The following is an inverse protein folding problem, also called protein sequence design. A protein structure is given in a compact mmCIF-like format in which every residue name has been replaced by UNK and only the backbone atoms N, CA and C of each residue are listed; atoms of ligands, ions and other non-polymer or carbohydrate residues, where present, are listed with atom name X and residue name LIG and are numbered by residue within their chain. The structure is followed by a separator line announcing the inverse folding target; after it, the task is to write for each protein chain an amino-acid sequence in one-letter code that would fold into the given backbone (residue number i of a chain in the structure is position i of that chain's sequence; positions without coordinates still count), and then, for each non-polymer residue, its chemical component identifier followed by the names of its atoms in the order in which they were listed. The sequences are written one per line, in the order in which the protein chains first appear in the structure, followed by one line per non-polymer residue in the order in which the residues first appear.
data_IF_045613421773
#
_entry.id   IF_045613421773
#
_cell.length_a   1.000
_cell.length_b   1.000
_cell.length_c   1.000
_cell.angle_alpha   90.00
_cell.angle_beta   90.00
_cell.angle_gamma   90.00
#
_symmetry.space_group_name_H-M   'P 1'
#
loop_
_entity.id
_entity.type
_entity.pdbx_description
1 polymer ?
#
# COMPACT_ATOMS: atom_id res chain seq x y z
N UNK A 1 -14.81 10.19 -12.27
CA UNK A 1 -13.71 9.42 -11.13
C UNK A 1 -14.52 7.76 -11.65
N UNK A 2 -15.82 7.49 -12.17
CA UNK A 2 -16.02 6.17 -12.24
C UNK A 2 -15.21 5.87 -14.14
N UNK A 3 -15.81 7.06 -14.62
CA UNK A 3 -14.87 6.79 -15.89
C UNK A 3 -13.64 6.61 -16.29
N UNK A 4 -12.77 6.56 -15.83
CA UNK A 4 -11.41 6.33 -15.75
C UNK A 4 -11.13 4.82 -15.61
N UNK A 5 -11.73 4.55 -14.16
CA UNK A 5 -11.54 2.94 -14.21
C UNK A 5 -12.59 1.86 -14.90
N UNK A 6 -13.76 2.56 -15.93
CA UNK A 6 -13.87 1.50 -16.79
C UNK A 6 -12.90 1.27 -18.06
N UNK A 7 -12.25 2.63 -18.48
CA UNK A 7 -11.33 2.08 -19.60
C UNK A 7 -9.94 1.31 -18.99
N UNK A 8 -9.59 1.06 -17.39
CA UNK A 8 -8.43 0.10 -17.15
C UNK A 8 -9.00 -0.91 -17.66
N UNK A 9 -10.53 -1.56 -16.94
CA UNK A 9 -10.98 -2.88 -17.10
C UNK A 9 -10.73 -3.18 -18.74
N UNK A 10 -11.39 -2.37 -19.66
CA UNK A 10 -11.73 -2.59 -21.32
C UNK A 10 -10.39 -2.40 -21.69
N UNK A 11 -8.97 -2.49 -21.45
CA UNK A 11 -7.77 -1.53 -21.95
C UNK A 11 -7.29 -4.05 -21.51
N UNK A 12 -7.20 -4.14 -20.00
CA UNK A 12 -6.97 -5.23 -19.34
C UNK A 12 -7.48 -6.30 -19.92
N UNK A 13 -9.29 -6.24 -20.40
CA UNK A 13 -9.60 -7.27 -21.38
C UNK A 13 -9.37 -7.53 -23.04
N UNK A 14 -8.95 -6.69 -23.41
CA UNK A 14 -8.63 -6.44 -24.87
C UNK A 14 -7.46 -6.98 -25.13
N UNK A 15 -6.16 -7.23 -24.03
CA UNK A 15 -4.91 -7.76 -24.19
C UNK A 15 -5.09 -9.53 -24.31
N UNK A 16 -6.51 -10.06 -23.86
CA UNK A 16 -6.41 -11.32 -23.54
C UNK A 16 -7.28 -11.73 -24.87
N UNK A 17 -7.55 -11.49 -26.25
CA UNK A 17 -8.35 -12.30 -26.97
C UNK A 17 -7.48 -12.02 -28.58
N UNK A 18 -6.40 -12.28 -28.04
CA UNK A 18 -5.51 -13.04 -29.12
C UNK A 18 -4.54 -14.47 -28.27
N UNK A 19 -4.74 -15.68 -29.07
CA UNK A 19 -3.77 -16.76 -28.75
C UNK A 19 -3.95 -17.71 -27.28
N UNK A 20 -4.82 -18.08 -27.32
CA UNK A 20 -5.03 -19.70 -26.66
C UNK A 20 -3.36 -20.20 -26.36
N UNK A 21 -2.42 -19.76 -26.32
CA UNK A 21 -1.04 -20.47 -26.20
C UNK A 21 -1.09 -21.07 -24.47
N UNK A 22 -1.91 -22.20 -24.42
CA UNK A 22 -2.14 -23.23 -23.13
C UNK A 22 -0.29 -23.37 -23.32
N UNK A 23 0.47 -22.60 -22.52
CA UNK A 23 1.16 -22.82 -21.72
C UNK A 23 1.34 -23.40 -20.24
N UNK A 24 1.42 -24.94 -20.38
CA UNK A 24 0.97 -26.08 -19.22
C UNK A 24 2.24 -25.97 -18.27
N UNK A 25 3.15 -25.34 -18.22
CA UNK A 25 4.62 -25.32 -18.15
C UNK A 25 4.82 -24.33 -16.77
N UNK A 26 4.75 -24.19 -15.13
CA UNK A 26 4.55 -23.65 -14.22
C UNK A 26 5.84 -22.78 -14.47
N UNK A 27 7.05 -23.32 -15.07
CA UNK A 27 8.52 -22.48 -15.10
C UNK A 27 8.38 -21.24 -16.23
N UNK A 28 7.43 -21.25 -17.10
CA UNK A 28 7.18 -20.14 -18.20
C UNK A 28 5.91 -19.04 -17.59
N UNK A 29 5.39 -19.72 -16.92
CA UNK A 29 4.40 -18.65 -16.16
C UNK A 29 5.34 -17.19 -15.24
N UNK A 30 6.10 -17.57 -14.43
CA UNK A 30 6.94 -17.17 -14.28
C UNK A 30 7.95 -16.11 -14.52
N UNK A 31 8.17 -16.27 -15.98
CA UNK A 31 8.79 -15.82 -16.97
C UNK A 31 7.81 -14.73 -17.19
N UNK A 32 6.49 -14.98 -17.74
CA UNK A 32 5.86 -14.39 -17.94
C UNK A 32 4.98 -12.81 -17.37
N UNK A 33 5.28 -13.01 -15.81
CA UNK A 33 4.88 -11.89 -14.83
C UNK A 33 5.49 -10.62 -14.67
N UNK A 34 5.48 -9.72 -15.26
CA UNK A 34 6.40 -8.23 -15.09
C UNK A 34 6.57 -8.66 -12.91
N UNK A 35 7.75 -8.41 -12.57
CA UNK A 35 7.89 -8.00 -11.24
C UNK A 35 7.67 -6.57 -11.08
N UNK A 36 6.70 -6.42 -10.27
CA UNK A 36 6.99 -4.87 -9.93
C UNK A 36 7.94 -4.50 -8.76
N UNK A 37 7.89 -3.22 -8.42
CA UNK A 37 8.27 -2.62 -7.23
C UNK A 37 7.04 -1.59 -6.75
N UNK A 38 6.43 -2.24 -5.62
CA UNK A 38 5.24 -1.81 -5.07
C UNK A 38 5.62 -0.65 -4.15
N UNK A 39 4.81 0.53 -3.42
CA UNK A 39 5.13 1.29 -2.53
C UNK A 39 3.82 1.27 -1.99
N UNK A 40 3.95 0.27 -0.64
CA UNK A 40 2.76 -0.36 0.84
C UNK A 40 2.62 1.28 0.94
N UNK A 41 1.66 1.53 1.68
CA UNK A 41 1.43 3.14 2.58
C UNK A 41 0.43 2.53 4.04
N UNK A 42 0.85 2.22 4.93
CA UNK A 42 -0.19 2.03 5.71
C UNK A 42 -0.12 2.86 7.47
N UNK A 43 -1.42 2.95 7.99
CA UNK A 43 -1.19 3.75 9.12
C UNK A 43 -0.90 2.55 10.44
N UNK A 44 -0.88 1.29 10.47
CA UNK A 44 -0.91 0.37 11.19
C UNK A 44 -0.49 -0.83 10.65
N UNK A 45 0.36 -1.58 11.17
CA UNK A 45 1.46 -2.81 10.99
C UNK A 45 1.83 -3.28 12.28
N UNK A 46 1.84 -4.88 12.01
CA UNK A 46 2.39 -6.05 13.72
C UNK A 46 3.86 -5.36 14.03
N UNK A 47 3.71 -4.65 15.28
CA UNK A 47 2.94 -5.33 16.22
C UNK A 47 1.67 -4.89 16.59
N UNK A 48 0.93 -4.37 16.08
CA UNK A 48 -0.34 -4.03 16.37
C UNK A 48 -1.36 -5.19 16.06
N UNK A 49 -2.02 -5.67 16.55
CA UNK A 49 -2.84 -6.91 16.82
C UNK A 49 -4.63 -6.20 16.20
N UNK A 50 -4.32 -6.18 14.75
CA UNK A 50 -5.71 -5.70 14.19
C UNK A 50 -5.67 -6.34 12.73
N UNK A 51 -7.01 -6.64 12.29
CA UNK A 51 -6.81 -7.48 11.13
C UNK A 51 -6.36 -7.17 9.70
N UNK A 52 -6.40 -5.76 9.83
CA UNK A 52 -5.85 -5.20 8.40
C UNK A 52 -4.08 -5.36 8.74
N UNK A 53 -3.50 -4.96 9.93
CA UNK A 53 -1.96 -4.93 9.91
C UNK A 53 -1.56 -6.63 9.11
N UNK A 54 -2.36 -7.64 9.73
CA UNK A 54 -2.07 -9.00 9.56
C UNK A 54 -2.80 -9.24 8.46
N UNK A 55 -3.62 -9.41 7.71
CA UNK A 55 -3.55 -9.34 6.20
C UNK A 55 -3.04 -8.88 5.19
N UNK A 56 -2.20 -7.71 5.60
CA UNK A 56 -1.08 -6.95 5.01
C UNK A 56 -0.01 -7.49 5.21
N UNK A 57 0.68 -7.74 6.40
CA UNK A 57 1.74 -8.66 6.62
C UNK A 57 2.04 -9.84 5.46
N UNK A 58 0.86 -10.62 5.31
CA UNK A 58 0.21 -11.79 4.54
C UNK A 58 0.39 -11.19 2.66
N UNK A 59 -0.20 -10.38 3.20
CA UNK A 59 -0.22 -10.18 1.51
C UNK A 59 1.44 -9.67 1.37
N UNK A 60 1.60 -8.78 1.61
CA UNK A 60 3.28 -8.74 2.04
C UNK A 60 4.81 -9.60 1.32
N UNK A 61 4.39 -10.66 2.24
CA UNK A 61 5.16 -11.78 1.97
C UNK A 61 4.97 -12.32 1.01
N UNK A 62 3.72 -12.30 0.39
CA UNK A 62 3.15 -13.08 -1.03
C UNK A 62 3.74 -12.70 -1.46
N UNK A 63 3.46 -11.29 -2.04
CA UNK A 63 4.33 -10.55 -2.86
C UNK A 63 5.62 -10.23 -2.85
N UNK A 64 6.23 -10.46 -2.28
CA UNK A 64 8.19 -10.70 -1.99
C UNK A 64 7.96 -12.02 -2.39
N UNK A 65 7.41 -13.58 -2.09
CA UNK A 65 7.85 -14.65 -2.54
C UNK A 65 7.22 -14.86 -3.90
N UNK A 66 6.60 -14.18 -4.66
CA UNK A 66 6.33 -13.57 -6.06
C UNK A 66 7.23 -13.32 -7.04
N UNK A 67 8.59 -12.39 -5.86
CA UNK A 67 9.58 -11.83 -6.58
C UNK A 67 9.42 -10.11 -7.17
N UNK A 68 8.06 -9.98 -6.28
CA UNK A 68 7.49 -7.94 -6.26
C UNK A 68 8.68 -7.49 -5.16
N UNK A 69 8.86 -6.42 -5.41
CA UNK A 69 10.08 -5.35 -4.21
C UNK A 69 9.18 -4.58 -3.93
N UNK A 70 9.55 -4.46 -2.27
CA UNK A 70 8.33 -3.46 -1.74
C UNK A 70 9.35 -2.58 -0.92
N UNK A 71 8.36 -1.57 -1.23
CA UNK A 71 9.00 -0.45 0.00
C UNK A 71 7.18 0.13 0.83
N UNK A 72 7.35 -0.43 2.07
CA UNK A 72 7.02 -0.15 3.09
C UNK A 72 7.20 1.20 3.66
N UNK A 73 5.95 2.11 3.52
CA UNK A 73 5.72 3.42 4.23
C UNK A 73 4.51 3.15 5.11
N UNK A 74 5.51 3.56 6.69
CA UNK A 74 4.63 3.28 8.14
C UNK A 74 4.70 4.33 9.22
N UNK A 75 3.62 4.28 10.15
CA UNK A 75 4.47 5.21 11.10
C UNK A 75 5.71 3.97 11.91
N UNK A 76 6.57 4.66 12.64
CA UNK A 76 7.17 4.45 13.31
C UNK A 76 6.91 3.63 14.73
N UNK A 77 7.36 2.62 15.46
CA UNK A 77 6.24 1.67 16.30
C UNK A 77 7.70 1.46 17.00
N UNK A 78 7.57 1.36 18.43
CA UNK A 78 8.73 1.12 19.54
C UNK A 78 9.13 -0.41 19.57
N UNK A 79 8.77 -1.03 19.00
CA UNK A 79 8.51 -2.53 18.50
C UNK A 79 8.41 -2.85 17.27
N UNK A 80 9.87 -3.54 16.27
CA UNK A 80 9.69 -3.81 14.67
C UNK A 80 9.08 -5.32 15.10
N UNK A 81 8.16 -5.29 13.50
CA UNK A 81 8.05 -6.93 13.29
C UNK A 81 9.23 -7.45 12.65
N UNK A 82 9.95 -8.80 13.28
CA UNK A 82 11.16 -9.42 12.88
C UNK A 82 10.55 -10.26 11.80
N UNK A 83 9.31 -10.81 11.85
CA UNK A 83 8.53 -11.81 10.66
C UNK A 83 8.99 -11.30 9.17
N UNK A 84 9.19 -9.76 8.68
CA UNK A 84 9.14 -9.65 7.38
C UNK A 84 9.84 -8.49 7.04
N UNK A 85 10.84 -8.60 6.39
CA UNK A 85 12.04 -7.62 5.82
C UNK A 85 11.21 -6.96 4.71
N UNK A 86 10.91 -5.68 4.43
CA UNK A 86 10.86 -5.53 3.21
C UNK A 86 12.02 -4.37 2.77
N UNK A 87 12.05 -4.23 1.16
CA UNK A 87 12.89 -4.33 0.24
C UNK A 87 13.54 -3.09 0.92
N UNK A 88 12.77 -2.10 0.91
CA UNK A 88 13.08 -0.99 1.71
C UNK A 88 12.18 -0.21 2.19
N UNK A 89 12.31 0.20 3.83
CA UNK A 89 11.68 1.00 4.45
C UNK A 89 11.10 1.81 5.10
N UNK A 90 10.35 3.14 4.94
CA UNK A 90 9.95 4.71 5.43
C UNK A 90 9.29 4.73 5.96
N UNK A 91 10.00 5.18 7.35
CA UNK A 91 9.27 5.56 8.78
C UNK A 91 8.85 6.85 9.02
N UNK A 92 7.46 7.28 9.08
CA UNK A 92 7.37 8.59 9.48
C UNK A 92 7.13 8.54 10.99
N UNK A 93 6.83 10.06 11.77
CA UNK A 93 6.82 10.01 12.76
C UNK A 93 5.59 9.60 13.21
N UNK A 94 5.60 8.96 14.35
CA UNK A 94 4.20 8.36 14.80
C UNK A 94 3.50 9.60 15.47
N UNK A 95 1.98 9.81 16.05
CA UNK A 95 1.44 10.48 16.81
C UNK A 95 -0.16 9.67 17.14
N UNK A 96 0.07 9.85 18.57
CA UNK A 96 -0.88 9.08 19.02
C UNK A 96 -1.98 9.81 18.96
N UNK A 97 -3.80 9.27 18.86
CA UNK A 97 -4.89 9.96 18.61
C UNK A 97 -4.92 9.66 20.13
N UNK A 98 -5.35 11.80 20.77
CA UNK A 98 -5.86 12.09 21.91
C UNK A 98 -7.11 11.43 22.30
N UNK A 99 -7.52 10.81 23.10
CA UNK A 99 -8.22 9.69 24.18
C UNK A 99 -7.93 8.69 23.86
N UNK A 100 -7.47 8.13 22.80
CA UNK A 100 -6.81 6.44 22.15
C UNK A 100 -5.83 6.45 21.95
N UNK A 101 -5.24 5.98 22.90
CA UNK A 101 -3.41 5.77 23.16
C UNK A 101 -2.38 4.97 22.53
N UNK A 102 -3.89 3.98 22.31
CA UNK A 102 -2.92 2.52 21.63
C UNK A 102 -3.20 2.71 19.95
N UNK A 103 -3.80 3.83 19.58
CA UNK A 103 -4.07 4.03 18.12
C UNK A 103 -3.38 5.49 17.97
N UNK A 104 -2.34 5.20 16.80
CA UNK A 104 -1.60 6.61 16.41
C UNK A 104 -1.61 6.14 14.62
N UNK A 105 -1.63 7.43 14.22
CA UNK A 105 -1.49 7.78 12.79
C UNK A 105 -0.09 8.09 12.81
N UNK A 106 0.44 7.82 10.78
CA UNK A 106 1.70 8.92 10.71
C UNK A 106 1.35 9.99 10.19
N UNK A 107 2.68 11.27 10.79
CA UNK A 107 2.40 12.38 10.63
C UNK A 107 2.71 12.39 8.93
N UNK A 108 2.04 13.82 8.22
CA UNK A 108 2.10 14.00 6.90
C UNK A 108 3.37 14.40 6.36
N UNK A 109 4.51 13.18 6.53
CA UNK A 109 5.78 14.16 6.04
C UNK A 109 5.87 14.42 4.52
N UNK A 110 5.78 14.96 3.99
CA UNK A 110 5.65 14.84 2.34
C UNK A 110 6.57 14.86 1.32
N UNK A 111 8.26 15.59 2.00
CA UNK A 111 9.14 15.46 1.73
C UNK A 111 9.93 13.98 1.80
N UNK A 112 10.24 13.27 3.14
CA UNK A 112 9.87 12.38 3.82
C UNK A 112 9.47 10.81 2.38
N UNK A 113 8.07 10.93 2.44
CA UNK A 113 7.56 10.32 1.63
C UNK A 113 8.01 10.21 0.09
N UNK A 114 8.03 11.56 -0.59
CA UNK A 114 8.72 12.13 -2.11
C UNK A 114 10.09 11.43 -2.09
N UNK A 115 10.82 11.73 -1.22
CA UNK A 115 12.37 11.34 -1.72
C UNK A 115 12.28 9.52 -1.42
N UNK A 116 11.53 8.84 -0.79
CA UNK A 116 11.42 7.64 -0.26
C UNK A 116 10.73 6.98 -1.75
N UNK A 117 9.61 7.90 -2.18
CA UNK A 117 8.61 7.03 -3.35
C UNK A 117 9.62 7.18 -5.13
N UNK A 118 10.58 8.63 -4.88
CA UNK A 118 11.63 8.69 -5.41
C UNK A 118 12.74 8.08 -5.48
N UNK A 119 13.20 7.21 -5.19
CA UNK A 119 14.93 6.66 -4.54
C UNK A 119 14.37 5.00 -4.82
N UNK A 120 12.79 4.86 -4.30
CA UNK A 120 12.73 3.39 -4.72
C UNK A 120 12.17 2.84 -5.88
N UNK A 121 11.73 3.82 -6.65
CA UNK A 121 11.04 4.43 -8.17
C UNK A 121 9.32 3.00 -8.30
N UNK A 122 8.64 3.26 -7.89
CA UNK A 122 7.81 2.13 -7.91
C UNK A 122 6.94 2.15 -8.72
N UNK A 123 6.23 0.83 -9.41
CA UNK A 123 5.22 0.84 -10.61
C UNK A 123 4.08 1.13 -10.28
N UNK A 124 3.75 1.14 -8.66
CA UNK A 124 2.49 1.71 -8.30
C UNK A 124 2.31 1.48 -6.77
N UNK A 125 1.62 2.64 -6.03
CA UNK A 125 1.34 2.91 -5.04
C UNK A 125 0.56 2.55 -4.30
N UNK A 126 0.10 1.93 -3.61
CA UNK A 126 -0.65 0.73 -2.69
C UNK A 126 -1.51 1.56 -1.71
N UNK A 127 -1.95 2.31 -1.22
CA UNK A 127 -2.63 3.00 -0.37
C UNK A 127 -3.78 2.20 1.01
N UNK A 128 -3.01 1.51 1.62
CA UNK A 128 -4.24 0.50 2.60
C UNK A 128 -5.09 1.15 3.18
N UNK A 129 -4.54 2.46 4.38
CA UNK A 129 -5.57 2.91 4.68
C UNK A 129 -5.67 4.86 4.90
N UNK A 130 -7.21 5.33 4.83
CA UNK A 130 -7.21 6.31 4.46
C UNK A 130 -6.98 7.65 5.26
N UNK A 131 -5.83 7.87 6.06
CA UNK A 131 -5.12 8.57 7.24
C UNK A 131 -4.61 9.62 6.80
N UNK A 132 -4.12 10.20 7.67
CA UNK A 132 -2.96 11.26 7.35
C UNK A 132 -1.71 11.12 6.51
N UNK A 133 -0.94 10.29 6.87
CA UNK A 133 -0.29 9.45 6.16
C UNK A 133 -0.79 9.10 4.31
N UNK A 134 -1.39 8.25 4.67
CA UNK A 134 -2.47 8.03 2.94
C UNK A 134 -2.36 9.17 3.00
N UNK A 135 -3.54 10.15 2.23
CA UNK A 135 -3.47 11.18 1.74
C UNK A 135 -1.68 11.88 1.65
N UNK A 136 -1.48 12.06 2.28
CA UNK A 136 0.32 12.42 1.88
C UNK A 136 0.70 11.84 0.83
N UNK A 137 0.66 10.19 0.87
CA UNK A 137 1.43 9.51 -0.20
C UNK A 137 0.01 9.44 -1.43
N UNK A 138 -0.99 10.03 -1.41
CA UNK A 138 -1.68 10.21 -2.31
C UNK A 138 -1.75 11.35 -3.36
N UNK A 139 -1.10 12.28 -2.77
CA UNK A 139 -0.28 13.92 -3.37
C UNK A 139 1.00 13.52 -3.90
N UNK A 140 1.56 12.71 -3.37
CA UNK A 140 3.10 12.46 -3.93
C UNK A 140 2.33 11.77 -5.00
N UNK A 141 1.98 10.70 -4.98
CA UNK A 141 2.02 10.01 -5.83
C UNK A 141 1.48 10.60 -7.32
N UNK A 142 0.16 11.32 -7.18
CA UNK A 142 -0.54 11.84 -8.10
C UNK A 142 0.45 12.95 -8.84
N UNK A 143 1.27 13.71 -8.32
CA UNK A 143 2.40 14.87 -8.54
C UNK A 143 3.05 14.13 -9.43
N UNK A 144 3.55 12.67 -9.20
CA UNK A 144 4.77 11.92 -9.77
C UNK A 144 3.79 10.99 -10.76
N UNK A 145 2.54 11.19 -11.22
CA UNK A 145 1.70 10.66 -11.84
C UNK A 145 2.17 8.95 -12.17
N UNK A 146 2.29 8.43 -10.69
CA UNK A 146 2.29 7.52 -10.21
C UNK A 146 0.52 6.40 -10.95
N UNK A 147 1.02 5.33 -10.65
CA UNK A 147 -0.54 4.71 -10.99
C UNK A 147 -0.69 4.26 -9.38
N UNK A 148 -2.46 4.39 -8.89
CA UNK A 148 -2.48 4.12 -7.23
C UNK A 148 -3.70 3.09 -7.33
N UNK A 149 -3.85 2.44 -6.44
CA UNK A 149 -4.63 1.36 -5.85
C UNK A 149 -5.19 2.35 -4.52
N UNK A 150 -5.90 1.26 -4.07
CA UNK A 150 -6.40 1.65 -2.68
C UNK A 150 -7.08 0.16 -2.24
N UNK A 151 -6.49 -0.09 -0.69
CA UNK A 151 -8.18 -1.19 -0.32
C UNK A 151 -9.18 -0.19 0.51
N UNK A 152 -10.27 -0.45 0.53
CA UNK A 152 -11.76 -0.07 1.40
C UNK A 152 -11.19 -1.57 2.43
N UNK A 153 -10.51 -1.30 3.65
CA UNK A 153 -11.08 -1.91 5.11
C UNK A 153 -11.55 -1.51 6.03
N UNK A 154 -12.03 -0.05 5.96
CA UNK A 154 -12.90 0.05 7.22
C UNK A 154 -13.57 1.50 6.91
N UNK A 155 -14.34 2.03 7.24
CA UNK A 155 -15.08 3.26 6.74
C UNK A 155 -14.59 4.20 7.66
N UNK A 156 -13.09 4.85 7.47
CA UNK A 156 -12.91 6.27 8.22
C UNK A 156 -13.70 7.59 8.09
N UNK A 157 -14.80 7.14 7.63
CA UNK A 157 -16.05 8.47 7.85
C UNK A 157 -16.83 7.93 9.10
N UNK A 158 -17.24 6.73 9.38
CA UNK A 158 -18.27 5.95 10.39
C UNK A 158 -17.65 5.73 11.09
N UNK A 159 -15.84 5.92 11.47
CA UNK A 159 -15.08 5.30 12.76
C UNK A 159 -14.96 6.28 13.29
N UNK A 160 -15.11 7.79 12.35
CA UNK A 160 -14.67 9.21 13.31
C UNK A 160 -16.03 9.74 13.89
N UNK A 161 -16.77 8.52 13.60
CA UNK A 161 -18.39 9.47 14.29
C UNK A 161 -18.52 8.38 15.67
N UNK A 162 -17.88 7.22 15.83
CA UNK A 162 -17.57 5.99 16.93
C UNK A 162 -16.91 6.74 18.13
N UNK A 163 -15.95 7.68 17.68
CA UNK A 163 -14.34 8.22 18.76
C UNK A 163 -14.67 9.84 18.76
N UNK A 164 -15.54 10.60 18.25
CA UNK A 164 -15.79 12.03 18.26
C UNK A 164 -14.93 12.63 17.70
N UNK A 165 -14.09 12.29 16.53
CA UNK A 165 -12.76 12.78 16.28
C UNK A 165 -13.95 13.54 14.72
N UNK A 166 -13.52 14.73 15.58
CA UNK A 166 -14.14 15.82 14.27
C UNK A 166 -12.81 16.02 13.82
N UNK A 167 -12.54 16.29 12.47
CA UNK A 167 -11.49 16.39 11.72
C UNK A 167 -12.67 17.61 11.02
#
# INVERSE_FOLDING_TARGET
LLKQSINFEKNYFHFKKKEHISITHPFLEDLVRPRLRIAIVTETWPPEINGVALSLLQLCKGLQKQGHKILLIRPEQKKSCEDFQPNKECLVKAQSIPKYPHLQFGWPQLNKVSQAIESFAPNVVHIVTEGPLGCSALRVAKAKKLPISSGFHSSFQDFSRFFDLAF
#
